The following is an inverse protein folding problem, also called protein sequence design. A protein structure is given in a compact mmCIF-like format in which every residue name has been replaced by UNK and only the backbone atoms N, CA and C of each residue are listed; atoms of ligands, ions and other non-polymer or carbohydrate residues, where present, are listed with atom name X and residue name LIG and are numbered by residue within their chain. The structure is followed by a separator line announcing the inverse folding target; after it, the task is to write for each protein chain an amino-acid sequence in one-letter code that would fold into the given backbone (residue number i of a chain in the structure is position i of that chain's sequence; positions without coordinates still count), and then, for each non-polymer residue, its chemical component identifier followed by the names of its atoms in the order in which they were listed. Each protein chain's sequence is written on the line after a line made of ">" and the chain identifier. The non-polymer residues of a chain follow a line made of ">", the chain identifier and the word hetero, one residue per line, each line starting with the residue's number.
data_IF_135341223667
#
_entry.id   IF_135341223667
#
_cell.length_a   1.000
_cell.length_b   1.000
_cell.length_c   1.000
_cell.angle_alpha   90.00
_cell.angle_beta   90.00
_cell.angle_gamma   90.00
#
_symmetry.space_group_name_H-M   'P 1'
#
loop_
_entity.id
_entity.type
_entity.pdbx_description
1 polymer ?
#
# COMPACT_ATOMS: atom_id res chain seq x y z
N UNK A 1 8.15 9.07 -6.17
CA UNK A 1 8.11 8.34 -4.79
C UNK A 1 7.27 8.74 -3.63
N UNK A 2 7.11 9.88 -3.38
CA UNK A 2 6.59 10.31 -2.56
C UNK A 2 5.23 10.63 -3.03
N UNK A 3 5.10 11.28 -4.50
CA UNK A 3 4.11 11.67 -4.86
C UNK A 3 2.88 10.35 -4.95
N UNK A 4 3.70 9.65 -5.68
CA UNK A 4 2.77 7.89 -5.48
C UNK A 4 2.39 7.01 -4.83
N UNK A 5 3.22 7.21 -3.84
CA UNK A 5 3.23 7.17 -2.21
C UNK A 5 1.96 7.80 -1.31
N UNK A 6 1.72 8.86 -1.85
CA UNK A 6 0.59 9.67 -1.01
C UNK A 6 -0.19 9.58 -1.82
N UNK A 7 0.04 9.23 -3.11
CA UNK A 7 -1.40 8.98 -3.86
C UNK A 7 -2.61 8.24 -3.46
N UNK A 8 -3.90 8.68 -3.34
CA UNK A 8 -5.24 7.59 -2.81
C UNK A 8 -5.85 8.00 -4.14
N UNK A 9 -6.46 6.73 -4.46
CA UNK A 9 -7.79 7.18 -5.08
C UNK A 9 -8.98 7.15 -4.03
N UNK A 10 -9.81 8.52 -3.85
CA UNK A 10 -11.13 8.71 -2.95
C UNK A 10 -12.39 7.62 -3.46
N UNK A 11 -13.29 6.94 -3.11
CA UNK A 11 -14.15 6.53 -3.42
C UNK A 11 -15.26 7.36 -2.33
N UNK A 12 -16.36 8.07 -3.17
CA UNK A 12 -17.06 8.66 -2.19
C UNK A 12 -18.24 8.19 -1.43
N UNK A 13 -18.49 7.86 -0.57
CA UNK A 13 -19.53 7.32 0.36
C UNK A 13 -20.21 8.30 0.78
N UNK A 14 -21.78 7.81 1.33
CA UNK A 14 -22.74 8.70 1.86
C UNK A 14 -23.19 7.82 2.92
N UNK A 15 -23.15 8.00 4.39
CA UNK A 15 -23.80 8.03 5.59
C UNK A 15 -25.32 8.32 5.77
N UNK A 16 -25.73 7.18 6.12
CA UNK A 16 -28.01 7.48 6.03
C UNK A 16 -27.85 8.49 6.71
N UNK A 17 -28.91 9.39 6.29
CA UNK A 17 -29.15 10.43 7.22
C UNK A 17 -30.19 10.22 7.75
N UNK A 18 -30.12 10.35 9.53
CA UNK A 18 -31.44 9.82 10.79
C UNK A 18 -32.22 10.98 10.79
N UNK A 19 -32.94 10.87 10.45
CA UNK A 19 -34.21 12.43 10.99
C UNK A 19 -34.94 11.90 12.54
N UNK A 20 -34.31 12.82 13.36
CA UNK A 20 -34.52 12.66 14.52
C UNK A 20 -35.60 13.80 14.68
N UNK A 21 -37.13 13.89 14.95
CA UNK A 21 -37.66 14.58 15.23
C UNK A 21 -37.88 15.75 13.73
N UNK A 22 -38.03 16.98 13.84
CA UNK A 22 -38.30 18.11 12.97
C UNK A 22 -36.80 18.52 11.99
N UNK A 23 -35.45 18.20 12.79
CA UNK A 23 -34.30 18.13 12.29
C UNK A 23 -33.84 16.93 11.61
N UNK A 24 -33.17 17.25 10.24
CA UNK A 24 -32.30 16.30 9.27
C UNK A 24 -31.26 16.35 10.43
N UNK A 25 -30.65 15.38 10.82
CA UNK A 25 -28.96 15.26 11.50
C UNK A 25 -28.67 14.38 10.67
N UNK A 26 -27.07 14.72 10.56
CA UNK A 26 -25.93 13.47 9.24
C UNK A 26 -26.37 13.32 8.16
N UNK A 27 -25.65 12.63 7.25
CA UNK A 27 -25.73 12.99 6.00
C UNK A 27 -24.34 13.31 5.74
N UNK A 28 -23.16 13.22 6.37
CA UNK A 28 -22.15 13.93 6.26
C UNK A 28 -21.60 12.86 4.50
N UNK A 29 -20.89 13.73 3.29
CA UNK A 29 -20.39 12.88 2.70
C UNK A 29 -18.95 12.64 3.07
N UNK A 30 -18.59 11.02 3.11
CA UNK A 30 -17.17 11.20 3.36
C UNK A 30 -16.89 9.97 2.52
N UNK A 31 -15.36 10.25 2.37
CA UNK A 31 -14.15 8.86 1.19
C UNK A 31 -14.03 8.02 2.40
N UNK A 32 -13.95 7.24 1.21
CA UNK A 32 -12.64 5.57 1.41
C UNK A 32 -11.20 6.13 0.82
N UNK A 33 -10.33 6.25 1.33
CA UNK A 33 -9.04 6.38 1.07
C UNK A 33 -8.74 4.90 0.39
N UNK A 34 -8.38 4.86 -0.70
CA UNK A 34 -7.26 3.50 -1.50
C UNK A 34 -6.41 4.10 -1.69
N UNK A 35 -5.47 3.71 -0.86
CA UNK A 35 -3.65 4.20 -1.56
C UNK A 35 -3.19 3.51 -2.61
N UNK A 36 -2.67 4.20 -3.49
CA UNK A 36 -2.21 3.33 -4.51
C UNK A 36 -0.94 2.66 -4.78
N UNK A 37 -0.49 2.33 -3.46
CA UNK A 37 0.34 1.61 -3.18
C UNK A 37 -0.19 1.03 -1.47
N UNK A 38 -1.17 0.43 -1.57
CA UNK A 38 -1.77 -0.72 0.12
C UNK A 38 -0.34 -1.45 0.59
N UNK A 39 0.21 -1.89 -0.34
CA UNK A 39 1.39 -2.89 -0.26
C UNK A 39 2.85 -2.62 0.44
N UNK A 40 3.38 -1.22 0.41
CA UNK A 40 4.02 -0.61 0.69
C UNK A 40 5.43 -1.04 0.52
N UNK A 41 6.33 -1.18 0.85
CA UNK A 41 7.66 -1.59 0.62
C UNK A 41 7.80 -3.46 0.38
N UNK A 42 6.74 -4.00 1.43
CA UNK A 42 7.48 -5.12 1.80
C UNK A 42 6.72 -6.16 0.45
N UNK A 43 6.25 -5.65 -0.76
CA UNK A 43 6.23 -7.17 -2.10
C UNK A 43 7.89 -6.79 -2.25
N UNK A 44 8.84 -5.75 -2.67
CA UNK A 44 10.12 -6.13 -3.00
C UNK A 44 11.04 -6.74 -1.71
N UNK A 45 10.80 -6.07 -1.00
CA UNK A 45 11.48 -7.09 0.25
C UNK A 45 11.11 -8.77 -0.12
N UNK A 46 10.21 -8.89 -0.22
CA UNK A 46 9.71 -10.59 0.12
C UNK A 46 10.24 -11.06 -1.27
N UNK A 47 10.50 -10.62 -2.62
CA UNK A 47 10.81 -10.80 -3.79
C UNK A 47 12.64 -10.58 -3.69
N UNK A 48 13.13 -10.00 -3.35
CA UNK A 48 14.72 -10.16 -2.97
C UNK A 48 15.51 -11.08 -2.36
N UNK A 49 14.29 -10.99 -0.84
CA UNK A 49 14.60 -12.43 0.15
C UNK A 49 14.67 -13.86 -0.99
N UNK A 50 13.89 -14.10 -1.49
CA UNK A 50 13.17 -15.54 -1.80
C UNK A 50 14.31 -15.46 -3.19
N UNK A 51 14.71 -14.62 -4.18
CA UNK A 51 15.86 -14.68 -5.01
C UNK A 51 17.35 -14.65 -4.44
N UNK A 52 17.36 -14.22 -3.10
CA UNK A 52 18.54 -13.93 -2.27
C UNK A 52 19.27 -15.55 -1.80
N UNK A 53 18.13 -16.35 -1.32
CA UNK A 53 18.07 -17.30 -0.55
C UNK A 53 18.99 -18.97 -1.41
N UNK A 54 18.53 -18.87 -2.88
CA UNK A 54 18.79 -19.87 -3.59
C UNK A 54 20.60 -19.32 -3.60
N UNK A 55 20.41 -17.62 -3.94
CA UNK A 55 21.96 -17.20 -4.66
C UNK A 55 23.07 -17.62 -3.50
N UNK A 56 22.51 -17.29 -2.09
CA UNK A 56 23.32 -17.53 -1.36
C UNK A 56 23.76 -18.95 -1.22
N UNK A 57 23.05 -20.49 -1.20
CA UNK A 57 23.12 -21.17 -1.26
C UNK A 57 24.61 -22.07 -2.63
N UNK A 58 23.69 -21.29 -3.51
CA UNK A 58 24.71 -21.63 -4.68
C UNK A 58 26.57 -21.40 -4.25
N UNK A 59 26.43 -20.22 -3.56
CA UNK A 59 28.05 -19.57 -3.80
C UNK A 59 29.02 -20.73 -2.62
N UNK A 60 27.79 -21.47 -1.96
CA UNK A 60 28.67 -22.30 -0.75
C UNK A 60 28.77 -24.33 -1.63
N UNK A 61 28.18 -24.20 -2.89
CA UNK A 61 28.69 -25.86 -3.42
C UNK A 61 28.92 -25.11 -5.00
N UNK A 62 30.34 -24.99 -5.03
CA UNK A 62 31.37 -25.54 -6.27
C UNK A 62 30.91 -26.21 -7.45
N UNK A 63 29.51 -26.54 -7.88
CA UNK A 63 29.10 -27.34 -8.48
C UNK A 63 28.25 -26.50 -10.19
N UNK A 64 29.23 -27.14 -11.60
CA UNK A 64 28.92 -26.16 -12.83
C UNK A 64 27.19 -26.10 -13.14
N UNK A 65 26.80 -26.69 -12.82
CA UNK A 65 25.29 -25.97 -13.05
C UNK A 65 24.95 -25.13 -11.85
N UNK A 66 25.46 -25.05 -11.25
CA UNK A 66 24.88 -24.38 -9.97
C UNK A 66 25.41 -22.77 -9.89
N UNK A 67 26.58 -22.79 -10.77
CA UNK A 67 27.49 -21.89 -10.77
C UNK A 67 26.54 -21.10 -12.07
N UNK A 68 25.55 -21.25 -13.43
CA UNK A 68 25.53 -21.04 -13.94
C UNK A 68 23.97 -20.38 -13.57
N UNK A 69 23.38 -21.09 -12.59
CA UNK A 69 22.39 -20.67 -12.28
C UNK A 69 22.06 -19.64 -11.03
N UNK A 70 23.68 -19.22 -10.42
CA UNK A 70 24.16 -18.41 -9.97
C UNK A 70 24.53 -17.11 -10.59
N UNK A 71 25.38 -17.14 -11.47
CA UNK A 71 25.32 -16.00 -12.87
C UNK A 71 24.28 -15.65 -13.58
N UNK A 72 22.81 -16.36 -13.92
CA UNK A 72 21.73 -15.63 -14.17
C UNK A 72 21.20 -15.33 -12.89
N UNK A 73 21.16 -15.39 -11.66
CA UNK A 73 20.32 -14.82 -10.13
C UNK A 73 21.06 -13.57 -10.10
N UNK A 74 22.34 -13.06 -10.68
CA UNK A 74 23.07 -12.20 -10.25
C UNK A 74 21.93 -10.42 -11.05
N UNK A 75 21.99 -9.65 -10.37
CA UNK A 75 21.30 -8.23 -10.51
C UNK A 75 22.63 -7.88 -11.91
N UNK A 76 21.41 -7.09 -13.05
CA UNK A 76 21.41 -6.18 -14.20
C UNK A 76 22.04 -7.63 -15.40
N UNK A 77 21.65 -8.92 -15.43
CA UNK A 77 20.84 -9.94 -16.10
C UNK A 77 19.54 -9.53 -16.72
N UNK A 78 19.23 -9.76 -17.70
CA UNK A 78 17.91 -10.01 -18.58
C UNK A 78 16.52 -11.03 -17.68
N UNK A 79 17.34 -12.21 -17.54
CA UNK A 79 16.57 -13.49 -16.56
C UNK A 79 16.47 -12.26 -15.15
N UNK A 80 17.41 -12.41 -14.38
CA UNK A 80 17.26 -11.56 -13.42
C UNK A 80 15.60 -11.32 -13.37
N UNK A 81 16.43 -9.66 -13.87
CA UNK A 81 15.34 -8.63 -14.10
C UNK A 81 13.53 -9.11 -14.39
N UNK A 82 13.60 -10.01 -15.09
CA UNK A 82 12.14 -10.70 -15.33
C UNK A 82 11.81 -11.58 -14.08
N UNK A 83 12.25 -12.55 -13.69
CA UNK A 83 11.95 -13.00 -12.65
C UNK A 83 11.36 -12.31 -11.37
N UNK A 84 12.34 -11.42 -10.97
CA UNK A 84 12.54 -10.37 -9.93
C UNK A 84 11.28 -9.19 -10.34
N UNK A 85 10.88 -8.71 -11.55
CA UNK A 85 9.33 -8.63 -11.79
C UNK A 85 8.29 -9.27 -11.50
N UNK A 86 8.43 -10.83 -12.21
CA UNK A 86 7.26 -11.64 -11.71
C UNK A 86 6.76 -11.56 -10.35
N UNK A 87 8.42 -11.57 -9.75
CA UNK A 87 8.19 -11.71 -8.17
C UNK A 87 7.45 -10.55 -7.75
N UNK A 88 7.56 -9.40 -7.73
CA UNK A 88 7.03 -8.33 -7.66
C UNK A 88 5.35 -7.98 -7.60
N UNK A 89 4.86 -8.10 -8.84
CA UNK A 89 3.63 -8.72 -9.09
C UNK A 89 2.73 -9.54 -8.39
N UNK A 90 3.28 -10.70 -8.16
CA UNK A 90 2.53 -11.89 -7.63
C UNK A 90 2.72 -11.36 -5.95
N UNK A 91 3.54 -10.73 -5.25
CA UNK A 91 3.65 -10.57 -3.91
C UNK A 91 2.56 -9.31 -4.04
N UNK A 92 2.80 -7.94 -4.82
CA UNK A 92 1.92 -7.34 -4.43
C UNK A 92 0.32 -7.56 -4.72
N UNK A 93 -0.11 -8.16 -5.79
CA UNK A 93 -1.23 -8.64 -5.79
C UNK A 93 -1.45 -10.01 -4.66
N UNK A 94 -0.60 -11.13 -4.00
CA UNK A 94 -0.78 -11.34 -2.65
C UNK A 94 -1.28 -10.97 -1.53
N UNK A 95 0.10 -9.92 -1.43
CA UNK A 95 -0.04 -9.08 -0.01
C UNK A 95 -1.11 -8.18 0.16
N UNK A 96 -1.75 -7.68 -0.96
CA UNK A 96 -2.89 -6.88 -1.38
C UNK A 96 -3.98 -7.32 -0.56
N UNK A 97 -4.33 -8.79 -1.67
CA UNK A 97 -5.50 -9.35 -1.20
C UNK A 97 -5.37 -9.98 0.34
N UNK A 98 -4.03 -10.16 0.69
CA UNK A 98 -4.41 -10.87 1.90
C UNK A 98 -4.31 -9.91 3.59
N UNK A 99 -4.12 -8.11 3.26
CA UNK A 99 -4.69 -7.26 4.09
C UNK A 99 -5.44 -6.65 3.56
N UNK A 100 -6.03 -6.64 2.44
CA UNK A 100 -7.17 -5.58 2.26
C UNK A 100 -8.64 -6.65 1.28
N UNK A 101 -9.18 -7.35 2.63
CA UNK A 101 -10.35 -7.97 2.28
C UNK A 101 -11.60 -7.06 1.60
N UNK A 102 -11.59 -6.76 0.48
CA UNK A 102 -13.03 -6.06 -0.06
C UNK A 102 -14.78 -6.59 0.83
N UNK A 103 -14.90 -8.05 1.03
CA UNK A 103 -16.18 -7.99 1.37
C UNK A 103 -16.27 -7.73 2.75
N UNK A 104 -15.17 -7.93 3.54
CA UNK A 104 -15.09 -7.22 4.95
C UNK A 104 -15.51 -5.76 4.90
N UNK A 105 -14.85 -5.04 4.16
CA UNK A 105 -15.04 -3.63 3.78
C UNK A 105 -16.63 -3.44 3.74
N UNK A 106 -16.92 -3.72 2.24
CA UNK A 106 -18.12 -3.44 2.25
C UNK A 106 -19.05 -3.79 3.20
N UNK A 107 -18.99 -4.67 4.13
CA UNK A 107 -19.97 -5.49 5.10
C UNK A 107 -19.72 -4.50 6.61
N UNK A 108 -18.60 -3.79 6.74
CA UNK A 108 -18.39 -3.01 7.82
C UNK A 108 -19.05 -1.55 7.28
N UNK A 109 -19.17 -1.19 6.20
CA UNK A 109 -19.58 -0.35 5.07
C UNK A 109 -21.33 -0.21 5.59
N UNK A 110 -21.85 -1.12 5.08
CA UNK A 110 -23.26 -1.66 5.27
C UNK A 110 -23.80 -1.20 6.65
N UNK A 111 -22.98 -1.99 8.12
CA UNK A 111 -23.31 -1.78 9.33
C UNK A 111 -23.03 -0.39 9.76
N UNK A 112 -22.49 -0.07 9.55
CA UNK A 112 -22.11 1.64 9.82
C UNK A 112 -22.96 2.30 8.95
N UNK A 113 -24.44 2.01 8.20
CA UNK A 113 -24.99 2.73 6.94
C UNK A 113 -24.59 3.68 6.42
N UNK A 114 -23.16 2.89 6.24
CA UNK A 114 -22.60 3.72 4.83
C UNK A 114 -22.99 2.81 3.96
N UNK A 115 -22.97 3.86 2.34
CA UNK A 115 -23.45 2.92 0.85
C UNK A 115 -22.04 4.07 -0.22
N UNK A 116 -21.76 3.70 -1.42
CA UNK A 116 -21.69 4.46 -1.98
C UNK A 116 -22.82 4.48 -3.20
N UNK A 117 -22.74 6.08 -3.69
CA UNK A 117 -23.29 6.45 -4.02
C UNK A 117 -23.41 5.34 -5.55
N UNK A 118 -24.89 4.99 -6.05
CA UNK A 118 -25.39 4.05 -7.38
C UNK A 118 -24.77 2.44 -7.07
N UNK A 119 -24.45 2.11 -6.10
CA UNK A 119 -24.11 0.68 -6.07
C UNK A 119 -24.89 0.26 -4.63
N UNK A 120 -25.70 -1.53 -4.90
CA UNK A 120 -25.98 -1.80 -4.16
C UNK A 120 -25.07 -2.27 -2.96
N UNK A 121 -25.56 -1.89 -1.49
CA UNK A 121 -24.91 -2.25 -0.51
C UNK A 121 -24.48 -3.77 -0.45
N UNK A 122 -23.41 -4.54 0.28
CA UNK A 122 -23.10 -5.50 -0.02
C UNK A 122 -22.66 -6.30 -1.14
N UNK A 123 -22.54 -7.41 -1.57
CA UNK A 123 -21.81 -8.21 -2.94
C UNK A 123 -21.60 -7.25 -3.84
N UNK A 124 -22.39 -6.19 -4.51
CA UNK A 124 -21.85 -5.22 -5.36
C UNK A 124 -21.07 -3.99 -4.76
N UNK A 125 -20.88 -3.87 -3.80
CA UNK A 125 -19.87 -3.42 -3.03
C UNK A 125 -18.26 -3.41 -3.38
N UNK A 126 -18.72 -4.61 -2.55
CA UNK A 126 -17.11 -5.42 -2.52
C UNK A 126 -16.62 -5.62 -3.98
N UNK A 127 -17.76 -5.92 -4.98
CA UNK A 127 -17.06 -6.28 -6.20
C UNK A 127 -16.42 -5.25 -6.82
N UNK A 128 -17.09 -4.06 -6.72
CA UNK A 128 -16.52 -2.75 -7.08
C UNK A 128 -15.60 -2.01 -6.47
N UNK A 129 -15.25 -2.84 -5.22
CA UNK A 129 -13.99 -2.27 -4.52
C UNK A 129 -12.83 -2.90 -4.67
N UNK A 130 -12.88 -4.45 -5.37
CA UNK A 130 -11.97 -5.43 -5.82
C UNK A 130 -11.59 -5.03 -7.09
N UNK A 131 -12.79 -4.61 -8.04
CA UNK A 131 -12.51 -4.31 -9.05
C UNK A 131 -11.61 -2.69 -9.36
N UNK A 132 -11.71 -1.98 -8.21
CA UNK A 132 -10.78 -0.95 -8.35
C UNK A 132 -9.55 -0.79 -7.69
N UNK A 133 -9.36 -2.18 -6.65
CA UNK A 133 -8.13 -2.36 -5.89
C UNK A 133 -6.97 -3.33 -6.96
N UNK A 134 -7.57 -4.00 -7.75
CA UNK A 134 -7.32 -5.09 -9.05
C UNK A 134 -6.14 -3.87 -9.70
N UNK A 135 -7.00 -2.65 -10.42
CA UNK A 135 -6.46 -2.04 -10.55
C UNK A 135 -5.44 -0.94 -10.65
N UNK A 136 -5.71 -0.53 -9.28
CA UNK A 136 -4.85 -0.11 -8.54
C UNK A 136 -3.68 -0.57 -8.40
N UNK A 137 -3.58 -1.67 -7.93
CA UNK A 137 -2.60 -2.54 -8.03
C UNK A 137 -1.83 -2.67 -8.81
N UNK A 138 -2.82 -2.95 -10.06
CA UNK A 138 -1.49 -3.31 -11.33
C UNK A 138 -0.89 -2.29 -11.65
N UNK A 139 -0.95 -0.95 -11.31
CA UNK A 139 -0.44 0.64 -11.48
C UNK A 139 1.01 0.57 -10.49
N UNK A 140 0.10 -0.25 -9.20
CA UNK A 140 1.24 0.17 -8.07
C UNK A 140 2.46 -0.70 -8.51
N UNK A 141 2.37 -2.16 -8.80
CA UNK A 141 3.13 -3.60 -9.35
C UNK A 141 3.96 -2.87 -10.50
N UNK A 142 3.95 -2.40 -12.04
CA UNK A 142 4.08 -1.88 -12.51
C UNK A 142 5.57 -0.46 -11.74
N UNK A 143 4.78 0.45 -11.06
CA UNK A 143 5.47 1.35 -10.83
C UNK A 143 6.69 1.05 -9.94
N UNK A 144 6.41 0.34 -8.97
CA UNK A 144 7.50 -0.50 -8.16
C UNK A 144 8.75 -1.06 -8.73
N UNK A 145 8.10 -2.49 -9.99
CA UNK A 145 8.88 -3.23 -10.86
C UNK A 145 9.76 -2.14 -11.52
N UNK A 146 9.65 -0.69 -11.98
CA UNK A 146 10.64 -0.01 -12.62
C UNK A 146 11.42 0.86 -11.55
N UNK A 147 10.97 1.25 -10.55
CA UNK A 147 11.87 1.61 -9.63
C UNK A 147 13.23 0.63 -9.53
N UNK A 148 12.64 -0.38 -9.12
CA UNK A 148 13.66 -1.36 -8.87
C UNK A 148 14.65 -2.16 -9.80
N UNK A 149 13.99 -1.76 -10.60
CA UNK A 149 15.51 -2.15 -12.09
C UNK A 149 15.92 -1.08 -12.61
N UNK A 150 15.35 0.16 -12.22
CA UNK A 150 15.94 0.90 -13.12
C UNK A 150 17.72 1.52 -12.74
N UNK A 151 17.75 1.38 -11.76
CA UNK A 151 19.36 1.57 -11.10
C UNK A 151 20.41 0.31 -11.39
N UNK A 152 19.89 -0.67 -11.61
CA UNK A 152 20.55 -1.87 -11.94
C UNK A 152 20.86 -1.98 -13.67
N UNK A 153 20.01 -1.47 -14.18
CA UNK A 153 20.58 -1.09 -16.05
C UNK A 153 21.25 0.23 -15.83
N UNK A 154 21.27 1.34 -15.02
CA UNK A 154 22.03 2.20 -15.05
C UNK A 154 23.35 1.99 -15.05
N UNK A 155 23.38 1.07 -13.43
CA UNK A 155 25.09 0.68 -12.93
C UNK A 155 25.35 0.07 -14.28
N UNK A 156 24.86 -0.96 -15.00
CA UNK A 156 25.13 -1.41 -15.85
C UNK A 156 25.79 -1.04 -17.07
N UNK A 157 24.84 0.06 -17.81
CA UNK A 157 25.18 0.90 -18.83
C UNK A 157 26.16 1.88 -18.36
N UNK A 158 25.76 2.98 -17.81
CA UNK A 158 26.99 4.27 -16.85
C UNK A 158 28.16 3.54 -16.25
N UNK A 159 28.32 2.65 -15.77
CA UNK A 159 29.50 2.67 -14.73
C UNK A 159 29.46 3.09 -13.48
N UNK A 160 28.47 3.52 -13.26
CA UNK A 160 28.28 4.61 -12.34
C UNK A 160 28.28 3.91 -10.83
N UNK A 161 29.31 3.73 -10.06
CA UNK A 161 28.95 2.87 -8.74
C UNK A 161 27.86 3.59 -7.58
N UNK A 162 26.67 3.30 -8.44
CA UNK A 162 25.29 3.33 -6.92
C UNK A 162 25.44 2.78 -5.79
N UNK A 163 26.08 3.42 -4.73
CA UNK A 163 26.06 2.14 -3.73
C UNK A 163 24.57 1.59 -3.08
N UNK A 164 23.72 2.57 -3.75
CA UNK A 164 22.20 2.28 -2.96
C UNK A 164 21.30 1.95 -4.37
N UNK A 165 21.01 -0.16 -4.68
CA UNK A 165 19.96 -0.33 -5.25
C UNK A 165 18.86 0.40 -5.65
N UNK A 166 17.96 -0.39 -6.55
CA UNK A 166 16.93 0.49 -6.38
C UNK A 166 15.80 0.12 -5.19
N UNK A 167 16.05 -1.47 -4.74
CA UNK A 167 15.41 -1.60 -3.69
C UNK A 167 15.60 -1.00 -2.69
N UNK A 168 16.83 -0.97 -2.18
CA UNK A 168 17.27 -0.32 -0.93
C UNK A 168 17.06 1.24 -0.94
N UNK A 169 16.89 2.33 -1.99
CA UNK A 169 15.94 3.24 -2.13
C UNK A 169 14.81 3.35 -1.88
N UNK A 170 14.06 2.14 -2.48
CA UNK A 170 12.62 2.17 -2.15
C UNK A 170 12.36 2.00 -0.92
N UNK A 171 12.80 1.22 0.19
CA UNK A 171 12.79 0.89 0.95
C UNK A 171 13.13 1.84 2.21
N UNK A 172 14.54 2.85 1.88
CA UNK A 172 14.31 4.45 2.78
C UNK A 172 13.14 4.75 2.34
N UNK A 173 13.01 4.76 1.35
CA UNK A 173 11.91 6.42 1.20
C UNK A 173 10.43 5.80 1.39
N UNK A 174 10.36 4.42 1.52
CA UNK A 174 8.82 3.93 2.27
C UNK A 174 8.64 3.69 3.64
N UNK A 175 9.72 3.03 4.03
CA UNK A 175 9.78 2.87 5.78
C UNK A 175 9.95 4.84 6.43
N UNK A 176 10.70 5.54 5.46
CA UNK A 176 10.48 7.00 5.78
C UNK A 176 9.04 7.65 5.95
N UNK A 177 8.39 7.28 4.84
CA UNK A 177 7.12 7.62 5.12
C UNK A 177 5.89 6.90 6.08
N UNK A 178 5.72 5.89 6.34
CA UNK A 178 5.46 5.01 7.35
C UNK A 178 6.06 5.21 7.82
N UNK A 179 6.93 5.74 9.14
CA UNK A 179 7.53 6.11 10.24
C UNK A 179 6.54 7.98 10.07
N UNK A 180 6.87 8.62 9.41
CA UNK A 180 6.19 10.08 9.36
C UNK A 180 4.99 9.62 9.27
N UNK A 181 4.11 8.80 9.19
CA UNK A 181 2.66 9.13 8.96
C UNK A 181 2.23 8.10 10.26
N UNK A 182 2.99 7.50 10.96
CA UNK A 182 2.97 6.83 12.33
C UNK A 182 2.95 7.92 13.10
N UNK A 183 4.02 8.93 13.07
CA UNK A 183 4.12 10.28 13.73
C UNK A 183 2.99 10.85 13.68
N UNK A 184 2.04 11.44 12.65
CA UNK A 184 1.50 11.89 12.59
C UNK A 184 0.10 11.35 13.24
N UNK A 185 -0.07 10.14 12.73
CA UNK A 185 -1.80 9.67 13.64
C UNK A 185 -0.84 9.79 15.17
N UNK A 186 0.24 9.48 15.87
CA UNK A 186 0.16 9.66 17.52
C UNK A 186 -0.20 11.14 17.86
N UNK A 187 0.49 12.17 16.95
CA UNK A 187 -0.17 13.99 17.49
C UNK A 187 -1.31 14.08 17.03
N UNK A 188 -2.32 13.56 16.05
CA UNK A 188 -3.33 13.96 15.56
C UNK A 188 -4.00 12.96 17.21
N UNK A 189 -3.61 12.27 18.00
CA UNK A 189 -4.74 11.90 19.13
C UNK A 189 -4.35 12.13 20.22
N UNK A 190 -2.91 12.85 20.46
CA UNK A 190 -2.68 13.63 21.29
C UNK A 190 -3.25 15.54 21.45
N UNK A 191 -3.51 15.51 20.07
CA UNK A 191 -3.66 17.26 19.88
C UNK A 191 -5.70 16.68 20.04
N UNK A 192 -5.99 15.62 20.11
CA UNK A 192 -7.68 15.37 20.05
C UNK A 192 -8.20 15.69 21.77
N UNK A 193 -7.42 15.41 22.67
CA UNK A 193 -7.80 15.89 23.90
C UNK A 193 -8.18 17.35 24.36
N UNK A 194 -7.52 18.23 23.81
CA UNK A 194 -7.81 19.69 23.69
C UNK A 194 -9.08 20.49 23.78
N UNK A 195 -10.07 19.58 22.86
CA UNK A 195 -11.22 19.85 22.12
C UNK A 195 -12.41 19.81 23.46
N UNK A 196 -12.23 18.31 23.61
CA UNK A 196 -13.45 17.93 25.27
C UNK A 196 -13.67 19.16 26.16
N UNK A 197 -12.66 19.34 26.51
CA UNK A 197 -12.73 19.69 27.84
C UNK A 197 -12.99 21.14 28.08
N UNK A 198 -13.20 21.80 27.21
CA UNK A 198 -14.43 23.37 27.41
C UNK A 198 -15.75 23.03 26.75
N UNK A 199 -16.66 22.91 28.06
CA UNK A 199 -17.87 23.19 27.68
C UNK A 199 -18.74 22.53 29.04
N UNK A 200 -19.14 23.17 29.63
CA UNK A 200 -20.06 23.91 30.47
C UNK A 200 -19.67 23.79 31.87
N UNK A 201 -19.58 24.84 32.36
CA UNK A 201 -20.03 25.51 33.63
C UNK A 201 -21.36 26.19 33.56
N UNK A 202 -22.48 26.28 33.49
CA UNK A 202 -23.40 27.10 33.69
C UNK A 202 -24.09 26.58 34.95
N UNK A 203 -23.15 27.49 35.98
CA UNK A 203 -23.72 27.82 36.99
C UNK A 203 -25.11 28.46 37.13
N UNK A 204 -25.93 28.64 37.34
CA UNK A 204 -27.62 29.21 37.56
C UNK A 204 -28.07 28.88 38.53
N UNK A 205 -28.47 29.90 39.51
CA UNK A 205 -29.30 30.20 40.60
C UNK A 205 -28.75 31.30 41.65
N UNK A 206 -29.58 32.43 41.78
CA UNK A 206 -31.04 32.52 41.47
C UNK A 206 -31.60 32.25 42.89
#
# INVERSE_FOLDING_TARGET
>A
IVFTEGGQRRIPIQYAKRVVGRKMMGGQATHLPLKVNTSGVIPPIFASSIIMFPATIAQFISHPWMLTVSAMLTPGTIVYSLIFCGAIFFFCYFYTAVIFNPVDVADNLKKHGGYVPGIRPGARTSDYIDTILSRITFYGAVYLSLICILPDYLIKYFNIPFYFGGTSLLIVVGVSLDTMQQIESHLVMRNYDGFVKKGRLKSRRG
#
